data_IF_920658944971
#
_entry.id   IF_920658944971
#
_cell.length_a   1.000
_cell.length_b   1.000
_cell.length_c   1.000
_cell.angle_alpha   90.00
_cell.angle_beta   90.00
_cell.angle_gamma   90.00
#
_symmetry.space_group_name_H-M   'P 1'
#
loop_
_entity.id
_entity.type
_entity.pdbx_description
1 polymer ?
#
# COMPACT_ATOMS: atom_id res chain seq x y z
N UNK A 1 8.82 -21.23 11.34
CA UNK A 1 9.37 -19.90 11.29
C UNK A 1 8.42 -18.37 11.58
N UNK A 2 8.85 -18.08 12.10
CA UNK A 2 8.39 -16.80 13.02
C UNK A 2 8.34 -16.00 11.65
N UNK A 3 7.38 -15.52 11.50
CA UNK A 3 7.32 -14.09 10.56
C UNK A 3 7.33 -13.13 11.07
N UNK A 4 8.94 -12.82 11.53
CA UNK A 4 8.64 -11.43 11.90
C UNK A 4 7.69 -10.34 10.91
N UNK A 5 7.21 -9.28 11.97
CA UNK A 5 6.15 -8.69 11.74
C UNK A 5 6.75 -7.29 11.41
N UNK A 6 6.83 -6.63 10.04
CA UNK A 6 7.49 -5.44 9.78
C UNK A 6 6.19 -4.32 10.24
N UNK A 7 6.62 -3.61 10.58
CA UNK A 7 6.08 -2.37 10.64
C UNK A 7 5.51 -1.20 9.61
N UNK A 8 4.70 -0.77 9.70
CA UNK A 8 3.69 -0.50 8.51
C UNK A 8 4.15 1.21 8.53
N UNK A 9 4.57 1.78 7.67
CA UNK A 9 4.10 3.41 7.52
C UNK A 9 3.66 4.17 6.27
N UNK A 10 2.85 4.60 6.52
CA UNK A 10 2.22 5.28 5.54
C UNK A 10 2.78 7.28 5.52
N UNK A 11 3.53 7.40 4.67
CA UNK A 11 3.79 8.58 4.67
C UNK A 11 2.34 9.55 4.21
N UNK A 12 2.98 11.10 4.67
CA UNK A 12 1.62 11.80 4.40
C UNK A 12 1.13 12.09 3.05
N UNK A 13 2.35 11.98 2.27
CA UNK A 13 1.75 11.97 0.66
C UNK A 13 1.06 10.78 0.54
N UNK A 14 1.52 9.51 0.59
CA UNK A 14 0.64 8.57 0.28
C UNK A 14 -0.93 8.65 0.71
N UNK A 15 -1.10 9.39 2.05
CA UNK A 15 -2.43 9.45 2.56
C UNK A 15 -2.91 10.12 1.98
N UNK A 16 -2.40 11.27 1.41
CA UNK A 16 -3.30 12.46 0.57
C UNK A 16 -3.79 11.91 -0.82
N UNK A 17 -2.95 11.08 -1.44
CA UNK A 17 -3.28 10.24 -2.38
C UNK A 17 -4.09 9.24 -2.59
N UNK A 18 -4.57 8.30 -1.39
CA UNK A 18 -5.34 7.63 -0.86
C UNK A 18 -6.54 8.16 -0.49
N UNK A 19 -6.41 9.54 0.01
CA UNK A 19 -7.77 9.98 0.48
C UNK A 19 -8.99 10.67 -0.94
N UNK A 20 -7.68 11.48 -1.65
CA UNK A 20 -8.34 11.76 -3.17
C UNK A 20 -8.86 10.58 -4.16
N UNK A 21 -7.97 9.24 -4.56
CA UNK A 21 -8.54 8.36 -5.17
C UNK A 21 -9.70 7.79 -4.29
N UNK A 22 -10.02 7.73 -3.01
CA UNK A 22 -11.04 6.95 -2.36
C UNK A 22 -12.35 8.38 -2.65
N UNK A 23 -12.40 9.35 -2.55
CA UNK A 23 -13.28 10.41 -2.61
C UNK A 23 -13.57 10.60 -4.56
N UNK A 24 -12.52 10.39 -4.82
CA UNK A 24 -13.02 10.49 -6.37
C UNK A 24 -14.02 9.11 -6.94
N UNK A 25 -13.64 7.81 -6.47
CA UNK A 25 -14.10 6.85 -6.78
C UNK A 25 -15.34 6.57 -5.68
N UNK A 26 -15.84 7.42 -4.92
CA UNK A 26 -16.85 7.61 -4.23
C UNK A 26 -17.89 8.33 -5.01
N UNK A 27 -16.98 10.05 -5.89
CA UNK A 27 -18.24 10.87 -6.70
C UNK A 27 -18.64 9.68 -7.60
N UNK A 28 -17.94 8.75 -8.19
CA UNK A 28 -18.07 8.22 -9.44
C UNK A 28 -19.42 7.26 -8.90
N UNK A 29 -19.25 6.29 -7.90
CA UNK A 29 -20.41 5.50 -7.16
C UNK A 29 -20.62 5.30 -5.98
N UNK A 30 -21.99 5.70 -5.63
CA UNK A 30 -21.55 5.26 -4.05
C UNK A 30 -21.05 3.80 -3.86
N UNK A 31 -20.62 3.97 -2.62
CA UNK A 31 -19.38 3.24 -1.91
C UNK A 31 -18.27 2.56 -2.66
N UNK A 32 -17.93 2.88 -3.68
CA UNK A 32 -16.91 2.78 -4.72
C UNK A 32 -15.19 2.92 -3.77
N UNK A 33 -15.57 4.50 -3.00
CA UNK A 33 -14.66 5.12 -2.40
C UNK A 33 -13.75 4.22 -1.46
N UNK A 34 -14.97 3.38 -0.72
CA UNK A 34 -14.81 2.33 0.65
C UNK A 34 -14.44 1.13 -0.11
N UNK A 35 -14.57 0.89 -1.06
CA UNK A 35 -14.28 -0.56 -1.87
C UNK A 35 -12.61 -0.27 -2.10
N UNK A 36 -12.30 0.79 -2.47
CA UNK A 36 -10.66 1.08 -2.76
C UNK A 36 -10.26 1.49 -1.44
N UNK A 37 -10.63 1.86 -0.62
CA UNK A 37 -9.81 1.84 0.68
C UNK A 37 -9.12 0.42 1.69
N UNK A 38 -10.09 -0.16 1.53
CA UNK A 38 -10.40 -1.36 1.79
C UNK A 38 -9.41 -2.36 1.41
N UNK A 39 -9.09 -2.17 -0.07
CA UNK A 39 -8.02 -2.75 -0.97
C UNK A 39 -6.79 -2.50 -0.89
N UNK A 40 -6.73 -1.14 -1.09
CA UNK A 40 -5.52 -0.58 -0.60
C UNK A 40 -4.64 -0.75 1.23
N UNK A 41 -6.07 -0.53 2.09
CA UNK A 41 -5.90 -1.57 3.33
C UNK A 41 -5.00 -3.12 3.50
N UNK A 42 -6.24 -3.71 2.69
CA UNK A 42 -5.86 -4.98 2.37
C UNK A 42 -3.94 -5.34 2.28
N UNK A 43 -4.21 -4.74 0.94
CA UNK A 43 -2.69 -4.79 0.12
C UNK A 43 -1.46 -3.99 0.78
N UNK A 44 -1.93 -3.04 1.67
CA UNK A 44 -0.74 -2.66 2.35
C UNK A 44 -0.79 -3.37 3.91
N UNK A 45 -1.18 -4.12 4.52
CA UNK A 45 -1.28 -4.96 5.84
C UNK A 45 -0.79 -6.35 5.04
N UNK A 46 -0.40 -6.94 3.79
CA UNK A 46 0.33 -7.98 3.44
C UNK A 46 1.93 -7.29 3.12
N UNK A 47 2.50 -6.56 3.33
CA UNK A 47 3.44 -5.60 3.54
C UNK A 47 4.41 -6.12 4.73
N UNK A 48 3.31 -5.87 5.80
CA UNK A 48 3.66 -6.09 7.37
C UNK A 48 4.54 -8.00 7.44
N UNK A 49 4.05 -8.86 6.45
CA UNK A 49 4.61 -10.26 6.75
C UNK A 49 4.96 -10.53 5.52
N UNK A 50 4.63 -9.87 4.27
CA UNK A 50 5.64 -10.28 3.23
C UNK A 50 6.25 -8.48 2.01
N UNK A 51 7.22 -8.45 2.55
CA UNK A 51 7.14 -7.12 1.86
C UNK A 51 8.33 -7.22 0.74
N UNK A 52 8.75 -8.57 0.55
CA UNK A 52 10.02 -9.36 -0.42
C UNK A 52 9.31 -8.61 -2.07
N UNK A 53 8.42 -7.71 -2.75
CA UNK A 53 7.53 -7.60 -4.05
C UNK A 53 9.19 -7.20 -4.39
N UNK A 54 9.11 -7.47 -6.27
CA UNK A 54 10.10 -7.01 -7.33
C UNK A 54 10.90 -5.76 -7.03
N UNK A 55 11.45 -5.60 -7.40
CA UNK A 55 12.35 -4.12 -7.43
C UNK A 55 12.37 -3.32 -8.67
N UNK A 56 11.96 -2.21 -8.65
CA UNK A 56 11.95 -1.64 -10.23
C UNK A 56 12.41 -0.45 -10.50
N UNK A 57 13.12 0.06 -8.76
CA UNK A 57 13.79 1.21 -9.16
C UNK A 57 14.97 1.15 -7.57
N UNK A 58 15.79 0.04 -7.63
CA UNK A 58 17.13 0.29 -6.70
C UNK A 58 16.32 0.14 -5.06
N UNK A 59 15.92 0.50 -4.33
CA UNK A 59 15.17 0.42 -2.60
C UNK A 59 13.63 0.29 -2.85
N UNK A 60 13.17 0.99 -4.12
CA UNK A 60 11.55 1.07 -4.98
C UNK A 60 11.14 -0.59 -5.26
N UNK A 61 9.97 -0.70 -4.48
CA UNK A 61 8.99 -2.29 -4.97
C UNK A 61 7.98 -1.61 -4.94
N UNK A 62 6.88 -2.35 -5.73
CA UNK A 62 5.84 -2.32 -6.58
C UNK A 62 4.89 -3.52 -6.05
N UNK A 63 3.55 -2.96 -6.03
CA UNK A 63 2.99 -3.61 -5.85
C UNK A 63 1.33 -3.14 -6.23
N UNK A 64 1.15 -3.79 -7.19
CA UNK A 64 -0.40 -3.39 -8.21
C UNK A 64 -1.53 -4.21 -7.32
N UNK A 65 -2.74 -3.22 -7.10
CA UNK A 65 -4.00 -3.50 -6.87
C UNK A 65 -4.59 -4.57 -7.93
N UNK A 66 -5.34 -5.13 -7.59
CA UNK A 66 -5.92 -5.88 -8.30
C UNK A 66 -7.04 -5.36 -8.74
N UNK A 67 -8.44 -5.05 -7.89
CA UNK A 67 -9.77 -4.07 -8.87
C UNK A 67 -9.49 -2.81 -9.40
N UNK A 68 -8.15 -2.29 -8.50
CA UNK A 68 -8.15 -0.77 -8.82
C UNK A 68 -7.45 -0.29 -9.74
N UNK A 69 -6.90 0.16 -10.71
CA UNK A 69 -5.58 0.35 -11.36
C UNK A 69 -4.75 1.38 -11.11
N UNK A 70 -4.11 1.10 -9.56
CA UNK A 70 -3.58 1.32 -9.08
C UNK A 70 -2.02 0.74 -8.47
N UNK A 71 -0.92 1.51 -8.21
CA UNK A 71 -0.06 0.72 -7.77
C UNK A 71 0.89 1.00 -6.55
N UNK A 72 0.72 0.42 -5.51
CA UNK A 72 1.32 1.01 -4.33
C UNK A 72 3.33 0.87 -4.11
N UNK A 73 3.67 1.97 -4.14
CA UNK A 73 5.21 2.18 -4.54
C UNK A 73 5.61 2.34 -2.53
N UNK A 74 6.88 1.40 -2.38
CA UNK A 74 7.37 1.22 -0.94
C UNK A 74 8.68 0.73 -0.94
N UNK A 75 9.07 1.45 0.35
CA UNK A 75 10.47 0.93 0.22
C UNK A 75 10.34 0.19 1.55
N UNK A 76 11.74 -0.90 1.47
CA UNK A 76 11.53 -1.96 2.56
C UNK A 76 12.98 -1.72 3.84
N UNK A 77 12.66 -0.88 4.94
CA UNK A 77 14.29 -0.92 5.91
C UNK A 77 13.95 -2.37 6.61
N UNK A 78 14.92 -3.29 6.64
CA UNK A 78 15.53 -4.82 6.99
C UNK A 78 15.86 -4.65 8.45
N UNK A 79 16.68 -3.43 8.62
CA UNK A 79 17.53 -3.61 10.18
C UNK A 79 16.72 -2.69 10.73
N UNK A 80 15.54 -2.24 10.47
CA UNK A 80 14.60 -1.85 11.52
C UNK A 80 13.27 -2.17 11.51
N UNK A 81 12.86 -3.03 10.57
CA UNK A 81 11.98 -4.01 10.14
C UNK A 81 10.78 -3.02 9.61
N UNK A 82 10.94 -1.82 9.00
CA UNK A 82 10.04 -0.87 8.70
C UNK A 82 9.94 -0.82 7.15
N UNK A 83 8.17 -1.03 6.78
CA UNK A 83 7.55 -0.68 5.27
C UNK A 83 7.28 0.66 5.20
N UNK A 84 8.11 1.23 4.56
CA UNK A 84 7.20 2.87 4.34
C UNK A 84 6.61 3.21 2.98
N UNK A 85 5.21 3.10 3.02
CA UNK A 85 4.61 3.55 1.30
C UNK A 85 4.44 4.98 1.24
#
# INVERSE_FOLDING_TARGET
MALENFKLQILSRAKLEVDEAAYYYENKSKGLGKLFYLEFKSYSNTLKSIPFFEEKYNIVRTLPLRKFPYIIHFTVDEDNKLVSI
#
